data_IF_686410850899
#
_entry.id   IF_686410850899
#
_cell.length_a   1.000
_cell.length_b   1.000
_cell.length_c   1.000
_cell.angle_alpha   90.00
_cell.angle_beta   90.00
_cell.angle_gamma   90.00
#
_symmetry.space_group_name_H-M   'P 1'
#
loop_
_entity.id
_entity.type
_entity.pdbx_description
1 polymer ?
#
# COMPACT_ATOMS: atom_id res chain seq x y z
N UNK A 1 3.23 24.81 12.37
CA UNK A 1 2.92 23.35 13.14
C UNK A 1 3.60 22.54 13.77
N UNK A 2 5.32 22.03 13.48
CA UNK A 2 5.90 21.43 13.98
C UNK A 2 5.75 21.93 15.19
N UNK A 3 6.59 23.19 15.23
CA UNK A 3 7.02 24.18 16.86
C UNK A 3 5.50 23.99 17.71
N UNK A 4 4.47 24.30 17.23
CA UNK A 4 3.30 24.51 18.15
C UNK A 4 2.81 22.98 18.72
N UNK A 5 3.13 21.87 17.71
CA UNK A 5 2.89 20.85 18.17
C UNK A 5 4.11 20.15 19.30
N UNK A 6 5.43 20.51 19.18
CA UNK A 6 5.91 20.79 20.27
C UNK A 6 5.63 21.38 21.78
N UNK A 7 5.43 22.83 21.74
CA UNK A 7 5.11 23.72 22.70
C UNK A 7 3.76 23.12 23.11
N UNK A 8 2.87 21.94 22.57
CA UNK A 8 1.65 21.76 23.44
C UNK A 8 2.08 20.07 23.99
N UNK A 9 2.66 19.29 23.45
CA UNK A 9 3.94 18.37 24.06
C UNK A 9 4.32 18.68 25.29
N UNK A 10 5.06 19.65 25.10
CA UNK A 10 6.49 19.82 26.15
C UNK A 10 5.05 20.07 27.92
N UNK A 11 4.10 20.88 27.24
CA UNK A 11 3.30 21.79 27.77
C UNK A 11 2.26 20.89 28.32
N UNK A 12 1.97 19.92 28.04
CA UNK A 12 1.10 18.91 28.27
C UNK A 12 2.25 18.07 29.12
N UNK A 13 2.83 17.81 29.01
CA UNK A 13 4.22 16.71 30.00
C UNK A 13 4.57 17.67 31.26
N UNK A 14 4.66 18.76 31.45
CA UNK A 14 4.80 19.56 32.09
C UNK A 14 3.64 19.61 33.58
N UNK A 15 2.81 19.52 32.47
CA UNK A 15 1.48 20.27 33.52
C UNK A 15 1.13 18.48 34.11
N UNK A 16 1.41 17.14 33.24
CA UNK A 16 1.59 15.76 34.00
C UNK A 16 2.09 15.45 35.21
N UNK A 17 3.62 16.25 34.81
CA UNK A 17 4.45 16.10 35.32
C UNK A 17 4.17 16.67 37.01
N UNK A 18 3.51 18.02 36.98
CA UNK A 18 3.44 18.56 37.79
C UNK A 18 1.54 17.77 38.64
N UNK A 19 0.82 17.38 38.28
CA UNK A 19 0.14 16.66 38.78
C UNK A 19 0.16 15.32 39.70
N UNK A 20 1.88 14.66 39.09
CA UNK A 20 2.25 13.75 39.99
C UNK A 20 3.20 14.13 41.08
N UNK A 21 3.71 14.77 41.39
CA UNK A 21 3.88 16.06 42.16
C UNK A 21 3.27 16.15 43.16
N UNK A 22 2.31 16.46 42.77
CA UNK A 22 1.11 16.97 43.63
C UNK A 22 0.75 16.14 44.78
N UNK A 23 1.29 14.83 44.81
CA UNK A 23 0.26 13.47 45.30
C UNK A 23 -0.79 13.28 45.17
N UNK A 24 -1.57 13.41 43.93
CA UNK A 24 -3.00 13.00 44.04
C UNK A 24 -2.69 11.85 42.82
N UNK A 25 -3.39 10.86 43.49
CA UNK A 25 -3.85 9.69 42.61
C UNK A 25 -3.78 9.99 41.15
N UNK A 26 -3.04 9.75 40.28
CA UNK A 26 -3.41 9.85 38.83
C UNK A 26 -3.68 8.53 38.45
N UNK A 27 -5.24 9.08 38.37
CA UNK A 27 -6.17 7.65 37.78
C UNK A 27 -6.41 7.57 36.48
N UNK A 28 -6.96 6.55 35.79
CA UNK A 28 -7.63 6.51 34.36
C UNK A 28 -7.28 7.04 33.52
N UNK A 29 -7.59 7.87 32.42
CA UNK A 29 -7.15 8.02 31.48
C UNK A 29 -5.55 9.12 31.66
N UNK A 30 -5.34 9.84 32.91
CA UNK A 30 -4.33 10.35 33.22
C UNK A 30 -3.28 9.97 32.74
N UNK A 31 -3.47 9.05 33.35
CA UNK A 31 -1.88 7.81 33.32
C UNK A 31 -1.44 7.22 31.89
N UNK A 32 -2.35 7.47 30.63
CA UNK A 32 -2.00 7.05 29.64
C UNK A 32 -1.07 8.80 28.80
N UNK A 33 -1.45 10.04 29.50
CA UNK A 33 -0.60 11.10 28.83
C UNK A 33 1.03 10.94 28.21
N UNK A 34 1.58 10.43 29.44
CA UNK A 34 2.75 10.03 28.84
C UNK A 34 3.02 9.43 27.39
N UNK A 35 2.32 8.48 27.49
CA UNK A 35 2.44 7.50 26.07
C UNK A 35 1.62 8.09 25.20
N UNK A 36 0.40 8.67 25.06
CA UNK A 36 0.00 9.42 24.29
C UNK A 36 0.72 10.87 23.72
N UNK A 37 1.53 11.36 24.83
CA UNK A 37 2.23 12.42 24.14
C UNK A 37 3.76 12.00 23.33
N UNK A 38 4.06 10.76 23.98
CA UNK A 38 5.26 10.07 23.22
C UNK A 38 5.42 9.52 22.12
N UNK A 39 3.98 9.05 21.77
CA UNK A 39 3.40 8.37 20.51
C UNK A 39 4.07 9.28 19.28
N UNK A 40 3.83 9.96 19.28
CA UNK A 40 4.34 10.59 17.59
C UNK A 40 5.78 10.19 17.51
N UNK A 41 6.34 10.93 18.42
CA UNK A 41 7.93 10.34 18.57
C UNK A 41 8.23 9.07 18.10
N UNK A 42 7.82 8.19 18.93
CA UNK A 42 8.05 6.91 18.80
C UNK A 42 7.47 6.06 17.42
N UNK A 43 6.42 6.46 16.71
CA UNK A 43 6.05 6.54 15.32
C UNK A 43 6.87 6.94 14.31
N UNK A 44 7.43 8.03 14.68
CA UNK A 44 8.62 8.63 13.76
C UNK A 44 9.83 7.92 13.35
N UNK A 45 10.26 7.20 15.28
CA UNK A 45 11.28 6.46 14.98
C UNK A 45 10.84 5.05 14.22
N UNK A 46 9.71 4.40 14.74
CA UNK A 46 10.02 3.23 13.96
C UNK A 46 9.53 3.47 12.24
N UNK A 47 8.73 4.41 12.06
CA UNK A 47 8.87 4.52 10.28
C UNK A 47 10.41 4.85 9.80
N UNK A 48 10.93 5.35 10.85
CA UNK A 48 12.28 6.02 10.32
C UNK A 48 13.42 4.58 10.02
N UNK A 49 13.33 3.57 11.49
CA UNK A 49 13.73 2.46 11.53
C UNK A 49 13.05 1.38 10.34
N UNK A 50 12.24 1.57 9.93
CA UNK A 50 11.43 0.78 9.25
C UNK A 50 11.90 0.90 7.66
N UNK A 51 12.44 1.99 7.53
CA UNK A 51 12.93 2.61 5.87
C UNK A 51 14.09 2.06 6.31
N UNK A 52 15.07 1.92 6.86
CA UNK A 52 16.52 1.95 6.57
C UNK A 52 16.50 0.25 7.06
N UNK A 53 15.47 -0.35 7.28
CA UNK A 53 15.49 -2.36 7.28
C UNK A 53 15.23 -2.16 6.08
N UNK A 54 14.47 -2.00 5.72
CA UNK A 54 14.03 -2.05 3.99
C UNK A 54 15.19 -1.55 2.88
N UNK A 55 15.22 -0.61 3.13
CA UNK A 55 16.69 -0.18 1.96
C UNK A 55 17.81 -0.36 2.11
N UNK A 56 18.16 -1.05 3.46
CA UNK A 56 19.41 -1.49 4.00
C UNK A 56 19.97 -2.93 2.78
N UNK A 57 19.07 -3.54 2.69
CA UNK A 57 19.06 -4.26 1.10
C UNK A 57 18.61 -4.61 0.25
N UNK A 58 18.13 -3.35 -0.13
CA UNK A 58 17.38 -2.75 -1.56
C UNK A 58 18.62 -1.55 -2.31
N UNK A 59 18.13 -2.34 -3.79
CA UNK A 59 18.95 -0.94 -4.44
C UNK A 59 18.81 -0.03 -5.05
N UNK A 60 18.62 1.51 -5.15
CA UNK A 60 18.26 2.89 -5.60
C UNK A 60 17.84 2.20 -7.09
N UNK A 61 16.80 2.76 -7.60
CA UNK A 61 16.67 2.53 -9.29
C UNK A 61 16.70 4.37 -9.26
N UNK A 62 17.55 5.01 -10.36
CA UNK A 62 18.17 5.86 -10.67
C UNK A 62 18.50 5.98 -12.51
N UNK A 63 18.80 7.01 -12.82
CA UNK A 63 18.55 7.44 -14.18
C UNK A 63 20.02 6.80 -14.53
N UNK A 64 21.09 6.18 -13.77
CA UNK A 64 22.10 5.80 -13.98
C UNK A 64 22.37 4.39 -13.69
N UNK A 65 21.02 3.86 -12.85
CA UNK A 65 20.76 2.34 -12.41
C UNK A 65 19.67 1.75 -12.46
N UNK A 66 19.50 0.81 -13.70
CA UNK A 66 17.63 0.67 -14.16
C UNK A 66 17.43 1.99 -14.96
N UNK A 67 17.78 2.63 -15.74
CA UNK A 67 17.45 3.84 -16.53
C UNK A 67 16.24 3.81 -17.17
N UNK A 68 15.69 2.54 -17.88
CA UNK A 68 14.66 2.16 -18.18
C UNK A 68 13.72 2.05 -17.27
N UNK A 69 13.28 1.82 -16.46
CA UNK A 69 12.78 1.28 -15.51
C UNK A 69 12.37 2.80 -14.63
N UNK A 70 13.42 3.48 -14.43
CA UNK A 70 13.20 4.46 -13.68
C UNK A 70 12.27 5.91 -14.92
N UNK A 71 12.87 5.79 -16.43
CA UNK A 71 12.38 6.80 -16.86
C UNK A 71 10.72 6.12 -17.31
N UNK A 72 10.30 5.01 -17.51
CA UNK A 72 8.95 4.51 -16.99
C UNK A 72 8.37 5.01 -15.80
N UNK A 73 8.56 4.89 -14.19
CA UNK A 73 8.46 5.63 -12.96
C UNK A 73 8.28 6.69 -13.17
N UNK A 74 9.39 7.87 -13.57
CA UNK A 74 9.53 8.97 -13.83
C UNK A 74 8.20 9.74 -14.61
N UNK A 75 7.73 9.33 -15.76
CA UNK A 75 6.98 9.01 -16.51
C UNK A 75 5.19 9.07 -16.11
N UNK A 76 5.22 8.01 -15.31
CA UNK A 76 3.99 7.68 -14.74
C UNK A 76 3.36 8.74 -13.36
N UNK A 77 4.31 8.58 -13.14
CA UNK A 77 4.24 9.81 -11.70
C UNK A 77 4.15 11.50 -12.06
N UNK A 78 4.63 11.97 -13.10
CA UNK A 78 4.60 13.11 -13.96
C UNK A 78 3.15 12.79 -14.46
N UNK A 79 2.30 11.92 -14.94
CA UNK A 79 1.16 11.72 -15.75
C UNK A 79 0.06 12.03 -14.77
N UNK A 80 0.14 11.10 -13.53
CA UNK A 80 -0.53 11.43 -12.29
C UNK A 80 -0.10 12.66 -11.35
N UNK A 81 0.47 13.60 -12.06
CA UNK A 81 0.76 14.79 -11.35
C UNK A 81 1.17 14.84 -10.15
N UNK A 82 2.00 13.97 -9.61
CA UNK A 82 2.52 13.91 -8.22
C UNK A 82 3.64 14.99 -8.30
N UNK A 83 3.90 16.04 -7.03
CA UNK A 83 4.68 17.10 -7.06
C UNK A 83 6.21 16.56 -6.59
N UNK A 84 6.33 15.48 -6.24
CA UNK A 84 7.23 15.06 -5.67
C UNK A 84 7.90 13.53 -6.00
N UNK A 85 8.11 13.20 -6.78
CA UNK A 85 8.61 11.51 -7.26
C UNK A 85 9.03 10.32 -5.90
N UNK A 86 8.35 10.04 -5.57
CA UNK A 86 9.03 8.83 -4.54
C UNK A 86 10.23 8.15 -4.74
N UNK A 87 11.00 7.94 -4.20
CA UNK A 87 12.40 7.48 -4.22
C UNK A 87 11.60 5.42 -4.48
N UNK A 88 12.50 4.91 -5.75
CA UNK A 88 11.85 3.82 -6.10
C UNK A 88 12.80 2.55 -5.61
N UNK A 89 12.91 1.49 -4.86
CA UNK A 89 13.76 0.82 -4.68
C UNK A 89 13.32 -0.25 -5.53
N UNK A 90 14.45 -1.51 -5.61
CA UNK A 90 14.40 -2.96 -6.13
C UNK A 90 14.84 -3.49 -4.71
N UNK A 91 14.07 -4.32 -4.25
CA UNK A 91 14.37 -5.55 -3.28
C UNK A 91 14.71 -6.74 -3.86
N UNK A 92 15.08 -7.75 -3.44
CA UNK A 92 15.81 -8.90 -3.75
C UNK A 92 14.18 -9.70 -2.73
N UNK A 93 13.12 -10.30 -4.29
CA UNK A 93 11.71 -11.28 -3.72
C UNK A 93 12.28 -12.14 -3.59
N UNK A 94 13.22 -12.97 -3.53
CA UNK A 94 13.44 -14.92 -3.16
C UNK A 94 11.84 -15.39 -3.86
N UNK A 95 11.76 -15.13 -5.04
CA UNK A 95 10.54 -15.93 -5.79
C UNK A 95 9.22 -15.22 -5.70
N UNK A 96 9.05 -13.94 -4.70
CA UNK A 96 8.00 -13.58 -4.34
C UNK A 96 7.39 -12.22 -5.12
N UNK A 97 6.27 -12.30 -5.92
CA UNK A 97 6.02 -11.47 -6.74
C UNK A 97 5.24 -10.34 -5.96
N UNK A 98 6.14 -9.04 -5.16
CA UNK A 98 5.20 -8.32 -4.64
C UNK A 98 5.55 -6.64 -4.67
N UNK A 99 5.35 -5.72 -4.68
CA UNK A 99 5.65 -4.28 -4.50
C UNK A 99 4.66 -3.76 -3.51
N UNK A 100 5.26 -2.56 -3.26
CA UNK A 100 4.66 -1.65 -2.11
C UNK A 100 5.28 -0.28 -1.65
N UNK A 101 4.08 0.34 -1.38
CA UNK A 101 4.90 1.90 -1.00
C UNK A 101 4.73 2.20 0.45
N UNK A 102 5.40 2.60 0.68
CA UNK A 102 5.52 3.03 2.44
C UNK A 102 6.33 4.69 2.84
N UNK A 103 6.15 4.61 4.00
CA UNK A 103 6.86 6.34 4.64
C UNK A 103 8.36 6.16 4.68
N UNK A 104 9.12 6.88 4.05
CA UNK A 104 10.42 7.12 5.09
C UNK A 104 10.56 8.24 5.69
N UNK A 105 9.16 9.46 5.86
CA UNK A 105 9.48 9.89 6.81
C UNK A 105 7.86 10.69 7.02
N UNK A 106 7.28 11.61 7.61
CA UNK A 106 5.72 12.31 7.64
C UNK A 106 5.68 12.65 6.70
N UNK A 107 6.45 13.30 5.48
CA UNK A 107 6.40 14.01 4.50
C UNK A 107 6.36 13.30 2.92
N UNK A 108 7.46 12.22 3.27
CA UNK A 108 7.93 11.31 2.06
C UNK A 108 7.72 10.40 2.21
N UNK A 109 7.31 9.32 0.85
CA UNK A 109 6.79 8.18 0.91
C UNK A 109 8.15 7.42 -0.41
N UNK A 110 8.16 6.40 -0.08
CA UNK A 110 9.47 5.48 -1.62
C UNK A 110 8.58 3.92 -1.50
N UNK A 111 8.62 3.84 -2.80
CA UNK A 111 8.24 2.18 -3.38
C UNK A 111 9.38 1.46 -3.31
N UNK A 112 8.96 0.49 -3.07
CA UNK A 112 9.63 -1.02 -3.53
C UNK A 112 9.02 -1.83 -4.25
N UNK A 113 9.38 -2.29 -5.53
CA UNK A 113 9.67 -3.33 -6.17
C UNK A 113 10.34 -4.24 -5.96
N UNK A 114 9.86 -6.11 -5.78
CA UNK A 114 10.50 -6.75 -5.89
C UNK A 114 11.30 -7.47 -7.29
N UNK A 115 12.73 -7.99 -7.45
CA UNK A 115 13.20 -8.11 -8.64
C UNK A 115 12.46 -9.24 -9.21
N UNK A 116 11.67 -10.12 -8.64
CA UNK A 116 11.15 -11.25 -9.31
C UNK A 116 9.63 -10.83 -10.02
N UNK A 117 9.24 -9.47 -9.74
CA UNK A 117 8.41 -9.13 -10.22
C UNK A 117 8.75 -8.06 -11.59
N UNK A 118 10.21 -7.86 -11.66
CA UNK A 118 11.13 -6.97 -13.18
C UNK A 118 11.11 -8.02 -14.07
N UNK A 119 11.47 -9.43 -13.71
CA UNK A 119 11.30 -10.12 -14.14
C UNK A 119 10.80 -10.45 -15.37
N UNK A 120 9.43 -9.93 -15.36
CA UNK A 120 7.67 -9.83 -15.99
C UNK A 120 8.80 -9.11 -17.38
N UNK A 121 8.99 -7.78 -16.97
CA UNK A 121 9.83 -6.75 -17.87
C UNK A 121 11.28 -7.37 -18.45
N UNK A 122 12.20 -7.65 -17.74
CA UNK A 122 13.27 -8.25 -18.12
C UNK A 122 13.55 -9.54 -19.08
N UNK A 123 12.73 -10.89 -18.52
CA UNK A 123 12.85 -12.13 -19.31
C UNK A 123 11.85 -12.05 -19.87
N UNK A 124 10.28 -11.14 -19.61
CA UNK A 124 9.29 -11.65 -20.40
C UNK A 124 8.62 -10.83 -21.60
N UNK A 125 9.45 -9.64 -21.12
CA UNK A 125 9.27 -8.52 -21.97
C UNK A 125 7.55 -8.00 -21.31
N UNK A 126 7.33 -8.34 -20.50
CA UNK A 126 6.21 -7.08 -20.23
C UNK A 126 6.18 -6.13 -19.22
N UNK A 127 6.16 -5.40 -20.20
CA UNK A 127 7.08 -3.76 -20.02
C UNK A 127 5.73 -3.39 -19.38
N UNK A 128 4.61 -3.67 -19.51
CA UNK A 128 3.57 -2.69 -19.64
C UNK A 128 2.32 -3.46 -18.34
N UNK A 129 3.02 -4.77 -17.87
CA UNK A 129 2.60 -5.09 -16.58
C UNK A 129 3.34 -4.33 -15.71
N UNK A 130 4.90 -4.39 -15.65
CA UNK A 130 5.54 -3.74 -14.64
C UNK A 130 4.95 -2.01 -14.94
N UNK A 131 4.68 -1.54 -15.84
CA UNK A 131 3.96 -0.32 -15.67
C UNK A 131 3.31 0.00 -15.40
N UNK A 132 1.24 -1.06 -15.26
CA UNK A 132 0.46 -0.93 -14.38
C UNK A 132 0.87 -1.33 -12.96
N UNK A 133 1.94 -2.31 -12.48
CA UNK A 133 2.31 -2.20 -11.58
C UNK A 133 2.74 -0.76 -10.36
N UNK A 134 3.52 -0.42 -11.23
CA UNK A 134 4.41 0.88 -10.83
C UNK A 134 3.10 2.10 -10.29
N UNK A 135 1.93 1.93 -11.48
CA UNK A 135 1.43 3.29 -11.31
C UNK A 135 -0.15 2.51 -10.38
N UNK A 136 -0.31 1.55 -9.95
CA UNK A 136 -0.97 0.94 -9.05
C UNK A 136 -0.12 1.25 -7.35
N UNK A 137 1.57 1.20 -7.55
CA UNK A 137 1.60 1.53 -5.93
C UNK A 137 1.93 3.22 -5.97
N UNK A 138 2.07 3.77 -7.37
CA UNK A 138 2.06 5.63 -7.24
C UNK A 138 0.65 5.90 -6.94
N UNK A 139 -0.33 4.99 -7.42
CA UNK A 139 -1.63 5.76 -6.92
C UNK A 139 -2.17 5.69 -5.18
N UNK A 140 -1.40 4.73 -4.91
CA UNK A 140 -1.39 4.51 -3.11
C UNK A 140 -0.89 5.70 -2.79
N UNK A 141 -0.10 6.15 -3.11
CA UNK A 141 0.58 7.30 -2.72
C UNK A 141 0.12 9.08 -3.08
N UNK A 142 -0.51 9.03 -4.17
CA UNK A 142 -0.98 10.08 -4.69
C UNK A 142 -2.88 10.19 -4.13
N UNK A 143 -3.14 9.02 -3.49
CA UNK A 143 -4.44 8.79 -3.03
C UNK A 143 -4.08 9.07 -1.44
N UNK A 144 -3.19 9.04 -1.03
CA UNK A 144 -2.45 9.14 0.11
C UNK A 144 -3.16 7.62 1.06
N UNK A 145 -3.31 6.84 0.46
CA UNK A 145 -3.08 5.47 1.27
C UNK A 145 -2.09 5.52 2.13
N UNK A 146 -0.71 5.46 2.34
CA UNK A 146 0.47 5.20 3.27
C UNK A 146 0.36 6.61 4.02
N UNK A 147 -0.78 7.57 4.15
CA UNK A 147 -0.63 8.76 5.04
C UNK A 147 -0.61 8.02 6.57
N UNK A 148 0.08 8.91 7.03
CA UNK A 148 0.63 8.24 8.70
C UNK A 148 -0.72 8.51 9.59
N UNK A 149 -1.52 9.57 9.32
CA UNK A 149 -3.08 10.15 10.28
C UNK A 149 -4.12 8.38 9.79
N UNK A 150 -3.64 8.25 8.86
CA UNK A 150 -4.46 6.74 9.31
C UNK A 150 -4.17 5.77 10.16
N UNK A 151 -3.13 5.70 10.27
CA UNK A 151 -2.19 4.46 11.05
C UNK A 151 -3.26 5.18 12.59
N UNK A 152 -3.09 6.21 12.84
CA UNK A 152 -3.62 7.07 14.41
C UNK A 152 -5.24 6.59 14.25
N UNK A 153 -5.65 6.64 13.03
CA UNK A 153 -7.10 6.69 13.05
C UNK A 153 -7.66 5.32 12.88
N UNK A 154 -6.67 4.49 12.39
CA UNK A 154 -6.97 3.03 12.17
C UNK A 154 -6.77 1.92 13.31
N UNK A 155 -6.65 2.52 14.35
CA UNK A 155 -6.29 1.71 15.47
C UNK A 155 -7.17 1.22 15.94
N UNK A 156 -8.63 1.61 16.30
CA UNK A 156 -10.01 1.45 16.48
C UNK A 156 -10.62 0.61 15.74
N UNK A 157 -10.76 1.52 14.14
CA UNK A 157 -11.53 0.02 13.47
C UNK A 157 -10.64 -1.10 12.73
N UNK A 158 -9.54 -0.71 13.21
CA UNK A 158 -8.87 -2.35 12.86
C UNK A 158 -8.93 -3.20 14.02
N UNK A 159 -9.64 -3.05 15.29
CA UNK A 159 -10.51 -3.99 16.23
C UNK A 159 -11.85 -4.38 15.93
N UNK A 160 -12.28 -3.43 15.12
CA UNK A 160 -13.68 -3.73 14.27
C UNK A 160 -13.89 -4.48 13.28
N UNK A 161 -12.51 -4.81 12.44
CA UNK A 161 -12.40 -4.99 11.17
C UNK A 161 -13.05 -4.34 10.26
N UNK A 162 -13.42 -2.96 10.31
CA UNK A 162 -13.60 -1.99 9.48
C UNK A 162 -12.24 -1.44 8.63
N UNK A 163 -11.20 -1.52 9.20
CA UNK A 163 -9.64 -0.96 9.10
C UNK A 163 -9.43 -2.09 7.48
N UNK A 164 -9.66 -3.22 7.67
CA UNK A 164 -9.63 -4.28 6.19
C UNK A 164 -10.27 -4.07 5.20
N UNK A 165 -11.88 -3.69 5.34
CA UNK A 165 -12.65 -2.95 4.63
C UNK A 165 -12.04 -1.72 3.90
N UNK A 166 -11.52 -0.72 4.60
CA UNK A 166 -10.75 -0.04 4.29
C UNK A 166 -9.48 -0.22 3.17
N UNK A 167 -8.60 -1.07 3.63
CA UNK A 167 -7.76 -1.37 2.89
C UNK A 167 -7.89 -1.97 1.74
N UNK A 168 -9.12 -3.30 1.46
CA UNK A 168 -9.54 -3.45 0.63
C UNK A 168 -10.02 -2.38 0.02
N UNK A 169 -10.85 -1.48 0.06
CA UNK A 169 -11.10 -0.53 -0.73
C UNK A 169 -9.78 0.75 -1.30
N UNK A 170 -9.03 0.84 -0.74
CA UNK A 170 -7.64 1.17 -1.56
C UNK A 170 -6.93 0.47 -2.31
N UNK A 171 -7.11 -0.87 -2.29
CA UNK A 171 -6.91 -1.35 -3.17
C UNK A 171 -7.61 -1.48 -4.38
N UNK A 172 -8.95 -1.56 -4.88
CA UNK A 172 -9.51 -1.12 -5.76
C UNK A 172 -9.32 0.09 -6.31
N UNK A 173 -8.86 0.95 -5.09
CA UNK A 173 -8.91 2.56 -5.73
C UNK A 173 -7.61 2.94 -6.24
N UNK A 174 -6.69 1.88 -6.61
CA UNK A 174 -5.16 1.74 -6.71
C UNK A 174 -5.17 1.21 -8.02
N UNK A 175 -5.74 0.59 -7.83
CA UNK A 175 -6.39 -0.96 -9.29
C UNK A 175 -7.09 0.08 -10.71
N UNK A 176 -8.24 1.12 -10.04
CA UNK A 176 -8.34 1.87 -10.60
C UNK A 176 -7.80 3.25 -11.48
N UNK A 177 -7.08 3.59 -10.20
CA UNK A 177 -5.27 4.40 -10.69
C UNK A 177 -4.51 3.83 -12.04
N UNK A 178 -4.37 2.52 -11.77
CA UNK A 178 -3.63 1.93 -12.79
C UNK A 178 -4.04 1.68 -14.03
N UNK A 179 -5.39 1.10 -14.10
CA UNK A 179 -6.51 1.04 -14.88
C UNK A 179 -6.64 2.84 -15.96
N UNK A 180 -6.64 3.78 -15.39
CA UNK A 180 -6.10 4.90 -15.94
C UNK A 180 -5.00 4.94 -16.54
N UNK A 181 -3.81 5.13 -15.80
CA UNK A 181 -2.33 5.46 -16.56
C UNK A 181 -1.95 4.84 -17.43
N UNK A 182 -1.95 2.98 -17.62
CA UNK A 182 -1.47 2.04 -17.79
C UNK A 182 -2.48 0.67 -17.90
N UNK A 183 -3.86 0.75 -18.57
CA UNK A 183 -4.52 -0.60 -18.66
C UNK A 183 -4.27 -1.52 -19.68
N UNK A 184 -3.26 -1.62 -20.50
CA UNK A 184 -2.66 -3.04 -21.43
C UNK A 184 -1.62 -3.39 -20.61
N UNK A 185 -1.40 -3.15 -19.34
CA UNK A 185 -1.17 -3.93 -18.24
C UNK A 185 -1.47 -4.81 -17.21
N UNK A 186 -3.43 -4.43 -17.22
CA UNK A 186 -4.24 -5.02 -15.76
C UNK A 186 -3.93 -6.03 -16.20
N UNK A 187 -4.12 -6.96 -17.04
CA UNK A 187 -3.82 -8.48 -17.57
C UNK A 187 -2.80 -9.38 -16.74
N UNK A 188 -1.56 -8.79 -16.83
CA UNK A 188 -0.33 -9.20 -15.77
C UNK A 188 -0.37 -9.32 -14.95
N UNK A 189 -1.66 -8.57 -14.01
CA UNK A 189 -1.88 -8.91 -12.55
C UNK A 189 -2.25 -10.24 -11.95
N UNK A 190 -2.49 -11.15 -12.91
CA UNK A 190 -2.41 -12.17 -12.74
C UNK A 190 -1.36 -13.41 -12.88
N UNK A 191 -0.05 -12.61 -12.74
CA UNK A 191 0.96 -13.08 -12.99
C UNK A 191 1.48 -12.79 -10.81
N UNK A 192 0.56 -11.87 -10.19
CA UNK A 192 0.80 -12.41 -8.60
C UNK A 192 -0.24 -13.56 -7.74
N UNK A 193 -1.09 -14.26 -8.99
CA UNK A 193 -1.50 -15.37 -8.90
C UNK A 193 -1.35 -16.66 -8.92
N UNK A 194 -0.52 -16.56 -10.69
CA UNK A 194 -0.35 -17.64 -11.11
C UNK A 194 1.06 -17.69 -11.25
N UNK A 195 2.07 -17.20 -10.73
CA UNK A 195 3.82 -16.95 -10.91
C UNK A 195 4.07 -16.02 -12.45
N UNK A 196 5.26 -15.21 -12.16
CA UNK A 196 6.24 -15.05 -13.81
C UNK A 196 5.91 -15.68 -14.94
N UNK A 197 5.99 -16.86 -14.82
CA UNK A 197 6.44 -18.24 -15.59
C UNK A 197 5.19 -18.54 -16.56
N UNK A 198 3.81 -18.68 -15.23
CA UNK A 198 2.68 -19.44 -15.93
C UNK A 198 1.11 -18.53 -16.25
N UNK A 199 1.30 -16.72 -15.89
CA UNK A 199 0.10 -16.26 -15.69
C UNK A 199 -0.27 -16.10 -16.80
N UNK A 200 0.67 -15.67 -18.11
CA UNK A 200 0.33 -16.22 -19.52
C UNK A 200 -0.66 -17.19 -20.34
N UNK A 201 -0.65 -17.90 -19.53
CA UNK A 201 -1.49 -19.59 -19.79
C UNK A 201 -2.35 -20.01 -18.77
N UNK A 202 -2.94 -18.59 -18.01
CA UNK A 202 -4.10 -19.05 -17.57
C UNK A 202 -5.22 -18.18 -18.59
N UNK A 203 -6.34 -19.29 -18.75
CA UNK A 203 -7.31 -18.80 -19.53
C UNK A 203 -8.67 -17.33 -18.34
N UNK A 204 -8.71 -16.20 -18.91
CA UNK A 204 -9.23 -15.71 -17.91
C UNK A 204 -10.43 -16.19 -17.33
N UNK A 205 -11.19 -16.75 -18.68
CA UNK A 205 -12.97 -17.24 -18.67
C UNK A 205 -13.07 -18.59 -17.73
N UNK A 206 -12.18 -19.79 -18.08
CA UNK A 206 -11.65 -20.56 -17.04
C UNK A 206 -11.71 -20.23 -15.66
N UNK A 207 -11.05 -19.45 -15.55
CA UNK A 207 -10.01 -18.89 -14.11
C UNK A 207 -11.34 -18.16 -13.38
N UNK A 208 -12.97 -17.32 -14.15
CA UNK A 208 -13.69 -16.84 -13.53
C UNK A 208 -15.10 -18.02 -13.39
N UNK A 209 -14.97 -18.47 -14.38
CA UNK A 209 -15.49 -19.98 -14.64
C UNK A 209 -15.68 -20.88 -13.23
N UNK A 210 -14.24 -21.37 -12.48
CA UNK A 210 -13.89 -21.74 -11.80
C UNK A 210 -14.73 -21.52 -10.19
N UNK A 211 -14.81 -20.08 -10.05
CA UNK A 211 -15.06 -19.78 -9.00
C UNK A 211 -16.89 -19.26 -8.69
N UNK A 212 -17.22 -19.37 -10.16
CA UNK A 212 -18.89 -18.76 -10.44
C UNK A 212 -19.90 -20.64 -9.77
N UNK A 213 -18.61 -21.31 -10.16
CA UNK A 213 -19.18 -22.82 -9.79
C UNK A 213 -19.09 -22.95 -8.14
N UNK A 214 -18.23 -22.75 -7.66
CA UNK A 214 -18.35 -22.22 -6.36
C UNK A 214 -19.19 -21.83 -5.79
N UNK A 215 -20.10 -21.75 -5.18
CA UNK A 215 -21.14 -21.29 -4.11
C UNK A 215 -20.51 -20.44 -3.43
N UNK A 216 -20.44 -19.30 -3.44
CA UNK A 216 -19.58 -18.20 -2.59
C UNK A 216 -20.31 -18.45 -0.92
N UNK A 217 -20.46 -19.35 -0.24
CA UNK A 217 -20.44 -19.74 1.10
C UNK A 217 -19.97 -18.83 1.91
N UNK A 218 -20.27 -19.13 3.44
CA UNK A 218 -19.78 -18.64 4.56
C UNK A 218 -18.49 -18.48 4.70
N UNK A 219 -17.63 -19.26 4.32
CA UNK A 219 -16.13 -19.12 4.69
C UNK A 219 -15.46 -18.35 3.83
N UNK A 220 -16.16 -18.56 2.43
CA UNK A 220 -15.20 -17.59 1.54
C UNK A 220 -15.72 -15.84 1.86
N UNK A 221 -16.81 -15.73 2.06
CA UNK A 221 -17.18 -14.18 2.73
C UNK A 221 -16.55 -13.86 4.07
N UNK A 222 -16.25 -14.86 4.64
CA UNK A 222 -15.26 -15.01 6.13
C UNK A 222 -14.08 -14.55 6.40
N UNK A 223 -13.46 -15.42 5.00
CA UNK A 223 -11.92 -15.41 4.48
C UNK A 223 -11.77 -13.79 3.80
N UNK A 224 -13.01 -13.42 3.14
CA UNK A 224 -12.72 -12.25 2.49
C UNK A 224 -12.54 -11.05 3.71
N UNK A 225 -13.75 -11.06 4.90
CA UNK A 225 -13.75 -10.15 5.73
C UNK A 225 -12.37 -9.89 6.68
N UNK A 226 -11.61 -11.03 6.75
CA UNK A 226 -10.45 -11.12 7.24
C UNK A 226 -8.91 -10.77 7.03
N UNK A 227 -9.26 -10.43 5.34
CA UNK A 227 -7.98 -10.59 4.31
C UNK A 227 -8.19 -8.86 4.15
N UNK A 228 -6.77 -8.75 4.42
CA UNK A 228 -6.90 -7.06 4.44
C UNK A 228 -6.20 -6.94 2.97
N UNK A 229 -6.49 -7.53 1.66
CA UNK A 229 -6.34 -7.75 0.37
C UNK A 229 -7.34 -8.39 -0.36
N UNK A 230 -8.50 -7.75 -1.18
CA UNK A 230 -9.13 -8.29 -1.81
C UNK A 230 -8.91 -9.46 -2.49
N UNK A 231 -9.29 -10.59 -2.49
CA UNK A 231 -9.05 -11.77 -2.97
C UNK A 231 -8.61 -11.97 -4.48
N UNK A 232 -7.78 -12.22 -4.88
CA UNK A 232 -7.62 -12.15 -6.11
C UNK A 232 -8.73 -12.40 -7.74
N UNK A 233 -9.05 -13.06 -7.86
CA UNK A 233 -10.53 -13.47 -8.07
C UNK A 233 -11.59 -12.59 -8.33
N UNK A 234 -11.86 -11.55 -6.93
CA UNK A 234 -12.69 -10.40 -6.97
C UNK A 234 -12.27 -9.40 -7.11
N UNK A 235 -10.56 -8.81 -7.40
CA UNK A 235 -9.75 -7.86 -7.80
C UNK A 235 -9.86 -8.20 -9.21
N UNK A 236 -9.29 -9.44 -10.36
CA UNK A 236 -9.41 -9.62 -11.64
C UNK A 236 -10.31 -8.99 -12.17
N UNK A 237 -11.83 -9.61 -11.56
CA UNK A 237 -13.14 -9.58 -11.95
C UNK A 237 -13.45 -7.86 -12.18
N UNK A 238 -12.64 -7.03 -11.12
CA UNK A 238 -13.14 -5.86 -11.14
C UNK A 238 -12.35 -5.40 -12.33
N UNK A 239 -10.95 -5.49 -12.38
CA UNK A 239 -10.09 -4.92 -13.49
C UNK A 239 -10.49 -5.36 -14.82
N UNK A 240 -10.98 -6.44 -15.32
CA UNK A 240 -12.07 -6.88 -16.56
C UNK A 240 -13.18 -6.10 -16.41
N UNK A 241 -13.72 -6.00 -15.52
CA UNK A 241 -15.35 -5.17 -15.95
C UNK A 241 -14.82 -3.83 -16.06
N UNK A 242 -13.78 -2.90 -15.77
CA UNK A 242 -13.65 -1.28 -15.79
C UNK A 242 -12.63 -1.60 -17.27
N UNK A 243 -12.11 -2.43 -17.83
CA UNK A 243 -11.33 -2.53 -19.22
C UNK A 243 -13.21 -2.99 -20.25
N UNK A 244 -14.01 -3.14 -19.93
CA UNK A 244 -15.07 -3.32 -20.88
C UNK A 244 -16.09 -2.39 -20.82
N UNK A 245 -16.28 -1.85 -19.21
CA UNK A 245 -17.38 -0.65 -19.22
C UNK A 245 -16.87 -0.19 -18.55
N UNK A 246 -16.18 0.37 -18.21
CA UNK A 246 -15.43 1.99 -17.58
C UNK A 246 -14.75 1.92 -16.72
N UNK A 247 -14.04 2.99 -15.53
CA UNK A 247 -13.69 3.04 -14.34
C UNK A 247 -14.73 3.14 -13.66
N UNK A 248 -16.12 3.50 -13.67
CA UNK A 248 -16.80 3.54 -12.74
C UNK A 248 -17.09 2.04 -11.90
N UNK A 249 -16.78 0.88 -12.08
CA UNK A 249 -17.09 -0.17 -12.10
C UNK A 249 -16.38 -0.42 -10.62
N UNK A 250 -17.08 -0.63 -9.48
CA UNK A 250 -16.36 -1.14 -8.02
C UNK A 250 -16.81 -2.40 -8.34
N UNK A 251 -15.03 -2.52 -7.11
CA UNK A 251 -15.29 -4.27 -6.77
C UNK A 251 -16.29 -4.49 -5.51
N UNK A 252 -16.77 -5.77 -5.50
CA UNK A 252 -17.37 -5.97 -4.07
C UNK A 252 -16.52 -6.16 -2.93
N UNK A 253 -16.46 -5.64 -2.43
CA UNK A 253 -16.36 -5.23 -0.99
C UNK A 253 -16.01 -6.31 0.25
N UNK A 254 -17.96 -7.16 -0.05
CA UNK A 254 -17.87 -8.23 0.84
C UNK A 254 -18.22 -9.58 0.24
#
# INVERSE_FOLDING_TARGET
>A
MILLSAIITIGAFVYWVSLVQSDKEVTGLAEFVPLILLAPFVLAVLIRFNYWQVIGDAVEVTENQFGDLYAQYSDIAAEMGLDKLPRLYMGNGNGVLNAFAAKCTVRRSFVVIYSDLLDLMYEHGDVNGVRFILAHELGHVKLKHVAIWRFVVNVIPEYLWIGRSVTRAQEYSADRCAMHYAPEGASSMMALYAGKRLYRRVDPIAYFASFDDHKIGFWARASNLVSTHPQGHRRMRALWAMQSEGLDHHGRML
#
